data_IF_511599754029
#
_entry.id   IF_511599754029
#
_cell.length_a   1.000
_cell.length_b   1.000
_cell.length_c   1.000
_cell.angle_alpha   90.00
_cell.angle_beta   90.00
_cell.angle_gamma   90.00
#
_symmetry.space_group_name_H-M   'P 1'
#
loop_
_entity.id
_entity.type
_entity.pdbx_description
1 polymer ?
#
# COMPACT_ATOMS: atom_id res chain seq x y z
N UNK A 1 -89.36 8.25 60.56
CA UNK A 1 -88.51 7.07 59.24
C UNK A 1 -88.19 7.41 58.31
N UNK A 2 -89.26 8.45 57.15
CA UNK A 2 -88.62 8.42 55.76
C UNK A 2 -87.59 9.70 55.27
N UNK A 3 -87.36 10.20 56.05
CA UNK A 3 -85.89 11.00 55.86
C UNK A 3 -84.57 10.99 56.20
N UNK A 4 -84.54 9.79 57.52
CA UNK A 4 -83.15 9.53 57.09
C UNK A 4 -82.58 8.45 56.71
N UNK A 5 -83.77 7.62 55.58
CA UNK A 5 -82.94 6.87 54.40
C UNK A 5 -82.79 7.49 53.00
N UNK A 6 -83.11 8.53 52.96
CA UNK A 6 -83.15 9.07 51.90
C UNK A 6 -81.47 10.46 52.42
N UNK A 7 -81.13 10.27 53.29
CA UNK A 7 -80.09 10.92 53.72
C UNK A 7 -78.62 9.64 53.29
N UNK A 8 -79.13 8.36 53.91
CA UNK A 8 -78.34 7.87 53.66
C UNK A 8 -78.02 7.16 52.54
N UNK A 9 -79.04 7.27 51.61
CA UNK A 9 -79.11 6.99 49.97
C UNK A 9 -78.11 8.01 49.12
N UNK A 10 -78.67 9.08 49.69
CA UNK A 10 -77.52 10.29 48.94
C UNK A 10 -75.98 10.10 49.22
N UNK A 11 -75.61 9.79 50.65
CA UNK A 11 -74.82 9.61 50.99
C UNK A 11 -73.90 8.48 50.29
N UNK A 12 -74.44 6.96 49.82
CA UNK A 12 -74.11 5.92 49.04
C UNK A 12 -73.58 6.37 47.74
N UNK A 13 -74.44 7.17 47.37
CA UNK A 13 -74.59 7.63 45.74
C UNK A 13 -73.60 8.31 45.79
N UNK A 14 -72.87 9.47 46.50
CA UNK A 14 -71.76 9.96 46.61
C UNK A 14 -70.92 9.62 46.95
N UNK A 15 -70.65 8.05 47.68
CA UNK A 15 -69.75 7.73 48.00
C UNK A 15 -69.30 6.85 46.77
N UNK A 16 -70.37 6.01 45.84
CA UNK A 16 -69.91 5.17 44.74
C UNK A 16 -69.36 6.49 43.55
N UNK A 17 -69.98 7.47 43.38
CA UNK A 17 -69.29 8.16 42.42
C UNK A 17 -67.80 8.72 43.00
N UNK A 18 -67.90 9.09 44.22
CA UNK A 18 -66.27 9.26 44.58
C UNK A 18 -65.06 8.31 43.96
N UNK A 19 -65.84 7.09 45.13
CA UNK A 19 -64.64 5.89 44.35
C UNK A 19 -64.82 5.68 43.06
N UNK A 20 -66.04 5.73 42.02
CA UNK A 20 -65.72 5.38 41.27
C UNK A 20 -65.11 6.73 39.98
N UNK A 21 -64.63 7.77 40.37
CA UNK A 21 -64.01 8.92 39.92
C UNK A 21 -62.45 8.64 40.59
N UNK A 22 -62.58 8.34 41.66
CA UNK A 22 -60.87 8.14 41.66
C UNK A 22 -60.17 6.66 41.09
N UNK A 23 -61.49 5.41 41.27
CA UNK A 23 -61.09 4.60 40.21
C UNK A 23 -60.59 4.71 39.04
N UNK A 24 -61.15 5.69 38.05
CA UNK A 24 -60.76 6.02 37.16
C UNK A 24 -59.67 7.27 36.77
N UNK A 25 -59.58 8.06 37.91
CA UNK A 25 -58.24 8.77 37.92
C UNK A 25 -56.55 7.84 38.34
N UNK A 26 -56.82 6.78 39.36
CA UNK A 26 -55.98 6.15 39.22
C UNK A 26 -55.63 5.00 38.05
N UNK A 27 -56.28 4.17 37.41
CA UNK A 27 -56.31 3.98 35.85
C UNK A 27 -55.68 4.77 34.53
N UNK A 28 -56.57 6.07 34.40
CA UNK A 28 -56.00 7.08 34.09
C UNK A 28 -54.45 7.59 34.18
N UNK A 29 -53.84 7.85 35.25
CA UNK A 29 -52.71 7.98 36.25
C UNK A 29 -51.52 7.01 35.55
N UNK A 30 -52.07 5.22 35.96
CA UNK A 30 -51.08 4.51 35.72
C UNK A 30 -51.31 4.60 33.77
N UNK A 31 -52.06 4.66 32.99
CA UNK A 31 -51.70 5.19 31.78
C UNK A 31 -50.92 5.83 31.46
N UNK A 32 -50.86 6.95 32.04
CA UNK A 32 -50.21 8.29 31.74
C UNK A 32 -48.72 7.94 31.75
N UNK A 33 -48.47 7.10 33.13
CA UNK A 33 -46.94 7.04 33.95
C UNK A 33 -46.53 5.74 32.49
N UNK A 34 -47.54 4.82 32.26
CA UNK A 34 -46.96 4.05 31.46
C UNK A 34 -46.32 4.26 29.76
N UNK A 35 -47.36 5.62 29.46
CA UNK A 35 -47.24 6.53 28.36
C UNK A 35 -45.39 7.24 28.35
N UNK A 36 -45.54 8.08 29.47
CA UNK A 36 -44.39 8.71 29.97
C UNK A 36 -43.07 8.10 30.01
N UNK A 37 -43.27 6.71 30.62
CA UNK A 37 -42.15 5.40 31.02
C UNK A 37 -42.03 5.21 29.13
N UNK A 38 -42.65 4.75 28.68
CA UNK A 38 -42.55 4.72 26.76
C UNK A 38 -41.74 5.88 26.22
N UNK A 39 -42.17 7.21 26.21
CA UNK A 39 -41.97 8.09 25.40
C UNK A 39 -39.81 8.05 25.77
N UNK A 40 -40.04 8.49 27.21
CA UNK A 40 -38.83 8.23 27.99
C UNK A 40 -37.55 7.56 27.57
N UNK A 41 -38.27 6.36 27.54
CA UNK A 41 -37.20 4.80 26.81
C UNK A 41 -37.30 5.25 25.17
N UNK A 42 -38.47 5.40 24.63
CA UNK A 42 -37.95 5.76 23.23
C UNK A 42 -36.67 6.98 22.97
N UNK A 43 -36.79 8.19 23.55
CA UNK A 43 -36.05 8.61 23.89
C UNK A 43 -34.95 8.59 23.79
N UNK A 44 -34.35 8.00 24.89
CA UNK A 44 -33.07 7.22 25.91
C UNK A 44 -32.53 6.54 24.27
N UNK A 45 -33.25 5.51 23.75
CA UNK A 45 -33.04 4.61 22.77
C UNK A 45 -32.64 5.26 21.22
N UNK A 46 -33.29 6.53 20.70
CA UNK A 46 -32.97 7.23 19.81
C UNK A 46 -32.25 8.00 19.61
N UNK A 47 -30.96 8.35 20.79
CA UNK A 47 -30.04 9.20 20.44
C UNK A 47 -28.75 8.22 20.96
N UNK A 48 -28.99 6.74 20.94
CA UNK A 48 -27.52 6.03 21.40
C UNK A 48 -26.67 5.79 20.32
N UNK A 49 -27.23 5.60 18.93
CA UNK A 49 -26.17 5.50 17.42
C UNK A 49 -25.57 6.67 17.41
N UNK A 50 -26.28 8.24 17.22
CA UNK A 50 -25.38 9.65 17.57
C UNK A 50 -24.69 10.17 18.86
N UNK A 51 -24.87 9.33 19.53
CA UNK A 51 -24.36 10.29 20.50
C UNK A 51 -23.08 8.96 20.70
N UNK A 52 -23.25 7.52 20.49
CA UNK A 52 -21.93 6.77 19.91
C UNK A 52 -20.91 7.61 18.98
N UNK A 53 -21.53 7.83 17.81
CA UNK A 53 -20.69 8.50 16.85
C UNK A 53 -19.93 9.92 17.16
N UNK A 54 -20.92 10.84 17.59
CA UNK A 54 -20.43 11.96 18.68
C UNK A 54 -19.41 11.55 19.52
N UNK A 55 -19.26 10.96 20.32
CA UNK A 55 -18.04 10.47 21.01
C UNK A 55 -16.99 9.87 20.07
N UNK A 56 -17.20 8.99 19.54
CA UNK A 56 -16.17 8.41 18.73
C UNK A 56 -15.28 9.99 17.65
N UNK A 57 -16.64 10.64 17.48
CA UNK A 57 -16.07 12.08 16.42
C UNK A 57 -15.65 13.25 16.68
N UNK A 58 -16.35 13.52 17.96
CA UNK A 58 -15.72 14.65 18.53
C UNK A 58 -14.81 14.91 19.37
N UNK A 59 -13.98 13.53 20.00
CA UNK A 59 -13.13 13.60 21.01
C UNK A 59 -11.56 12.88 20.19
N UNK A 60 -10.75 13.22 21.01
CA UNK A 60 -9.53 12.25 20.54
C UNK A 60 -9.54 10.90 21.71
N UNK A 61 -10.35 11.27 22.66
CA UNK A 61 -10.10 9.65 23.48
C UNK A 61 -9.73 10.19 24.50
N UNK A 62 -9.16 9.20 25.67
CA UNK A 62 -8.59 9.73 26.62
C UNK A 62 -7.64 8.28 26.87
N UNK A 63 -6.26 7.83 27.59
CA UNK A 63 -5.77 9.06 26.94
C UNK A 63 -5.62 9.57 25.56
N UNK A 64 -5.04 10.62 25.09
CA UNK A 64 -5.24 11.05 23.83
C UNK A 64 -4.49 9.81 22.61
N UNK A 65 -3.74 9.45 22.75
CA UNK A 65 -2.84 8.41 22.09
C UNK A 65 -3.31 6.72 22.55
N UNK A 66 -3.98 7.32 22.82
CA UNK A 66 -4.33 5.36 23.21
C UNK A 66 -4.29 4.49 22.03
N UNK A 67 -3.63 4.85 20.72
CA UNK A 67 -3.43 3.75 19.56
C UNK A 67 -1.85 3.54 19.57
N UNK A 68 -1.03 4.39 20.43
CA UNK A 68 0.28 3.89 20.50
C UNK A 68 0.70 3.56 21.98
N UNK A 69 -0.35 4.16 22.63
CA UNK A 69 -0.16 3.20 24.60
C UNK A 69 -0.63 2.05 24.81
N UNK A 70 -0.05 1.28 25.45
CA UNK A 70 -0.53 -0.25 26.08
C UNK A 70 -1.34 0.40 27.27
N UNK A 71 -2.09 1.80 27.47
CA UNK A 71 -2.62 2.38 28.65
C UNK A 71 -4.08 2.27 28.35
N UNK A 72 -4.53 1.70 29.71
CA UNK A 72 -5.99 1.26 29.04
C UNK A 72 -6.65 2.79 28.68
N UNK A 73 -7.78 2.46 28.19
CA UNK A 73 -8.69 3.49 27.51
C UNK A 73 -9.50 3.68 28.61
N UNK A 74 -9.88 4.75 29.01
CA UNK A 74 -11.20 5.40 29.81
C UNK A 74 -12.40 6.07 28.62
N UNK A 75 -12.24 6.54 27.33
CA UNK A 75 -12.75 7.03 26.37
C UNK A 75 -12.29 6.90 25.13
N UNK A 76 -12.95 5.97 24.27
CA UNK A 76 -12.76 6.10 23.07
C UNK A 76 -13.22 6.84 22.37
N UNK A 77 -12.10 7.31 21.38
CA UNK A 77 -12.13 8.62 20.62
C UNK A 77 -11.08 8.53 19.10
N UNK A 78 -11.79 8.48 18.25
CA UNK A 78 -10.93 8.97 16.95
C UNK A 78 -10.46 9.81 16.24
N UNK A 79 -10.95 11.16 16.98
CA UNK A 79 -10.13 12.43 16.32
C UNK A 79 -8.72 12.17 16.63
N UNK A 80 -8.23 12.93 15.64
CA UNK A 80 -6.84 13.68 15.53
C UNK A 80 -6.03 14.35 16.67
N UNK A 81 -5.45 14.47 17.98
CA UNK A 81 -4.75 14.74 18.35
C UNK A 81 -4.40 16.42 18.27
N UNK A 82 -3.89 16.25 17.24
CA UNK A 82 -3.15 17.54 16.20
C UNK A 82 -3.74 17.77 15.08
N UNK A 83 -4.53 17.29 14.73
CA UNK A 83 -5.49 17.83 13.35
C UNK A 83 -6.50 17.87 13.66
N UNK A 84 -7.71 18.46 14.77
CA UNK A 84 -8.91 18.31 15.22
C UNK A 84 -9.58 19.06 13.77
N UNK A 85 -10.80 19.42 13.23
CA UNK A 85 -11.70 18.19 13.85
C UNK A 85 -11.83 16.73 13.35
N UNK A 86 -10.66 16.56 12.35
CA UNK A 86 -10.30 15.19 11.66
C UNK A 86 -10.04 14.06 12.69
N UNK A 87 -10.70 12.99 11.35
CA UNK A 87 -10.20 11.55 12.13
C UNK A 87 -8.78 11.12 12.02
N UNK A 88 -7.70 10.49 12.83
CA UNK A 88 -6.60 10.02 13.16
C UNK A 88 -6.74 8.38 11.90
N UNK A 89 -5.92 8.75 11.01
CA UNK A 89 -6.03 7.03 10.47
C UNK A 89 -5.37 5.91 11.16
N UNK A 90 -4.33 6.43 11.79
CA UNK A 90 -3.51 5.63 12.92
C UNK A 90 -4.29 5.00 14.02
N UNK A 91 -5.53 5.97 14.13
CA UNK A 91 -6.63 5.03 15.48
C UNK A 91 -7.37 4.48 14.85
N UNK A 92 -8.11 4.52 13.44
CA UNK A 92 -8.57 3.32 13.09
C UNK A 92 -8.10 2.38 12.85
N UNK A 93 -6.28 2.07 12.41
CA UNK A 93 -5.56 0.78 12.61
C UNK A 93 -5.83 0.30 14.22
N UNK A 94 -4.94 1.14 15.18
CA UNK A 94 -5.25 0.64 16.49
C UNK A 94 -6.53 -0.25 17.00
N UNK A 95 -7.55 0.92 16.67
CA UNK A 95 -8.66 0.66 17.23
C UNK A 95 -9.09 -1.62 16.36
N UNK A 96 -8.24 -1.58 14.97
CA UNK A 96 -8.43 -2.81 14.17
C UNK A 96 -7.56 -3.50 15.01
N UNK A 97 -6.52 -3.38 15.48
CA UNK A 97 -5.73 -4.10 16.52
C UNK A 97 -6.05 -4.70 16.90
N UNK A 98 -6.25 -3.77 18.48
CA UNK A 98 -6.61 -3.77 19.85
C UNK A 98 -7.94 -4.80 19.79
N UNK A 99 -8.99 -4.63 19.22
CA UNK A 99 -9.90 -5.44 18.75
C UNK A 99 -9.97 -6.78 18.29
N UNK A 100 -8.53 -7.04 17.41
CA UNK A 100 -8.10 -8.33 16.98
C UNK A 100 -7.59 -9.02 18.53
N UNK A 101 -6.73 -8.10 18.94
CA UNK A 101 -6.32 -8.82 20.37
C UNK A 101 -6.91 -9.06 21.03
N UNK A 102 -8.59 -8.90 21.32
CA UNK A 102 -9.05 -8.47 22.14
C UNK A 102 -9.14 -8.08 23.53
N UNK A 103 -8.80 -6.66 23.48
CA UNK A 103 -8.04 -5.47 24.46
C UNK A 103 -9.52 -5.54 25.45
N UNK A 104 -9.93 -5.73 26.61
CA UNK A 104 -10.90 -5.92 27.01
C UNK A 104 -11.29 -4.41 27.75
N UNK A 105 -10.37 -2.94 27.61
CA UNK A 105 -10.54 -2.11 27.68
C UNK A 105 -11.57 -0.94 26.03
N UNK A 106 -10.85 -1.79 25.16
CA UNK A 106 -11.73 -1.42 24.05
C UNK A 106 -12.83 -2.25 24.05
N UNK A 107 -13.45 -2.74 24.18
CA UNK A 107 -14.71 -3.88 23.89
C UNK A 107 -15.55 -3.10 25.35
N UNK A 108 -15.04 -3.17 26.68
CA UNK A 108 -15.65 -2.21 27.53
C UNK A 108 -15.89 -0.79 27.22
N UNK A 109 -14.99 -0.44 26.82
CA UNK A 109 -15.65 1.42 26.13
C UNK A 109 -16.41 1.20 25.42
N UNK A 110 -16.55 0.75 24.58
CA UNK A 110 -17.29 0.50 23.64
C UNK A 110 -18.93 -0.37 23.72
N UNK A 111 -18.71 -1.52 24.50
CA UNK A 111 -19.85 -1.71 25.15
C UNK A 111 -20.68 -0.35 25.92
N UNK A 112 -20.05 0.26 26.96
CA UNK A 112 -20.43 1.28 27.79
C UNK A 112 -20.84 2.44 26.35
N UNK A 113 -20.15 2.99 25.58
CA UNK A 113 -20.36 4.05 24.16
C UNK A 113 -21.96 3.83 23.77
N UNK A 114 -22.34 2.11 23.52
CA UNK A 114 -23.66 1.80 23.23
C UNK A 114 -24.92 1.41 24.24
N UNK A 115 -24.59 1.78 25.77
CA UNK A 115 -25.16 1.65 27.14
C UNK A 115 -25.59 0.03 27.10
N UNK A 116 -24.90 -0.87 26.67
CA UNK A 116 -24.84 -2.26 26.63
C UNK A 116 -25.75 -2.89 25.64
N UNK A 117 -26.13 -1.71 24.81
CA UNK A 117 -27.13 -2.49 23.32
C UNK A 117 -26.15 -3.02 22.38
N UNK A 118 -26.51 -3.96 21.13
CA UNK A 118 -26.22 -4.36 20.60
C UNK A 118 -25.73 -3.53 19.64
N UNK A 119 -24.82 -3.43 18.24
CA UNK A 119 -23.82 -2.58 17.43
C UNK A 119 -23.18 -3.60 16.56
N UNK A 120 -23.52 -2.42 15.30
CA UNK A 120 -22.56 -3.15 14.09
C UNK A 120 -22.40 -1.44 13.88
N UNK A 121 -20.60 -1.21 13.68
CA UNK A 121 -19.95 -0.08 13.34
C UNK A 121 -19.11 -0.11 12.20
N UNK A 122 -19.23 0.25 11.18
CA UNK A 122 -18.07 0.24 10.16
C UNK A 122 -17.91 1.78 9.56
N UNK A 123 -16.58 1.41 9.28
CA UNK A 123 -15.73 2.53 8.38
C UNK A 123 -15.45 2.38 7.24
N UNK A 124 -15.50 3.48 6.33
CA UNK A 124 -15.47 3.43 4.64
C UNK A 124 -14.33 3.92 4.71
N UNK A 125 -12.88 3.54 3.99
CA UNK A 125 -12.21 4.69 3.59
C UNK A 125 -11.78 4.71 1.86
N UNK A 126 -11.56 5.57 1.29
CA UNK A 126 -11.26 5.26 -0.08
C UNK A 126 -10.31 3.97 -0.50
N UNK A 127 -10.82 2.99 -1.66
CA UNK A 127 -10.06 1.87 -1.79
C UNK A 127 -9.10 2.01 -3.25
N UNK A 128 -7.79 1.81 -2.94
CA UNK A 128 -6.54 2.19 -4.10
C UNK A 128 -6.57 0.76 -5.08
N UNK A 129 -6.39 1.25 -5.69
CA UNK A 129 -6.27 -0.01 -6.84
C UNK A 129 -4.34 0.57 -7.50
N UNK A 130 -3.50 0.02 -6.65
CA UNK A 130 -2.22 0.26 -6.88
C UNK A 130 -1.50 -0.83 -7.26
N UNK A 131 -0.49 -0.75 -8.49
CA UNK A 131 -0.23 -1.74 -8.80
C UNK A 131 0.97 -1.27 -9.90
N UNK A 132 2.40 -2.39 -10.06
CA UNK A 132 3.52 -1.91 -11.09
C UNK A 132 3.16 -3.30 -11.75
N UNK A 133 3.24 -3.78 -12.84
CA UNK A 133 3.48 -5.17 -14.03
C UNK A 133 4.39 -4.07 -14.86
N UNK A 134 5.39 -5.75 -15.06
CA UNK A 134 6.64 -5.49 -16.26
C UNK A 134 7.59 -5.22 -15.59
N UNK A 135 9.00 -5.24 -15.33
CA UNK A 135 10.88 -5.08 -15.19
C UNK A 135 11.07 -4.32 -15.82
N UNK A 136 11.88 -2.61 -15.99
CA UNK A 136 12.08 -2.02 -16.62
C UNK A 136 13.51 -2.61 -17.38
N UNK A 137 13.73 -3.49 -16.72
CA UNK A 137 15.20 -3.62 -17.36
C UNK A 137 15.40 -5.38 -17.01
N UNK A 138 15.22 -6.66 -17.61
CA UNK A 138 15.30 -7.59 -17.77
C UNK A 138 17.13 -7.54 -18.12
N UNK A 139 18.40 -8.60 -16.97
CA UNK A 139 19.18 -8.82 -16.67
C UNK A 139 19.56 -10.17 -17.59
N UNK A 140 19.93 -10.36 -18.71
CA UNK A 140 20.50 -11.48 -19.13
C UNK A 140 21.93 -11.41 -18.93
N UNK A 141 22.34 -12.65 -18.25
CA UNK A 141 23.48 -12.91 -17.98
C UNK A 141 23.95 -14.18 -19.12
N UNK A 142 25.19 -14.18 -18.90
CA UNK A 142 25.33 -15.39 -20.46
C UNK A 142 27.21 -15.42 -20.65
N UNK A 143 27.68 -16.36 -19.17
CA UNK A 143 28.61 -16.75 -19.43
C UNK A 143 29.05 -17.66 -20.69
N UNK A 144 29.88 -17.28 -21.66
CA UNK A 144 30.48 -18.31 -22.77
C UNK A 144 31.94 -18.92 -22.48
N UNK A 145 32.13 -20.09 -22.68
CA UNK A 145 33.70 -20.59 -22.20
C UNK A 145 34.06 -20.83 -21.00
N UNK A 146 35.07 -21.79 -20.30
CA UNK A 146 35.62 -21.81 -19.27
C UNK A 146 37.10 -21.39 -18.89
N UNK A 147 37.93 -21.52 -18.30
CA UNK A 147 39.48 -21.56 -18.69
C UNK A 147 40.27 -22.21 -19.11
N UNK A 148 40.58 -21.89 -20.10
CA UNK A 148 41.28 -23.19 -21.38
C UNK A 148 41.03 -23.93 -22.49
N UNK A 149 39.33 -23.60 -22.43
CA UNK A 149 38.26 -24.18 -23.00
C UNK A 149 38.29 -23.39 -24.86
N UNK A 150 38.55 -24.60 -25.88
CA UNK A 150 38.34 -23.59 -27.31
C UNK A 150 36.63 -23.81 -27.43
N UNK A 151 36.69 -22.81 -27.35
CA UNK A 151 34.94 -22.55 -27.79
C UNK A 151 34.44 -20.94 -28.35
N UNK A 152 33.79 -21.52 -29.91
CA UNK A 152 33.23 -20.36 -30.63
C UNK A 152 32.58 -19.32 -30.18
N UNK A 153 32.59 -18.56 -29.72
CA UNK A 153 31.60 -17.38 -29.61
C UNK A 153 31.10 -16.84 -30.78
N UNK A 154 29.92 -16.82 -30.50
CA UNK A 154 28.91 -15.64 -31.60
C UNK A 154 27.95 -14.92 -31.29
N UNK A 155 27.86 -13.84 -31.62
CA UNK A 155 26.62 -12.91 -31.35
C UNK A 155 26.21 -12.28 -32.79
N UNK A 156 24.91 -12.82 -33.23
CA UNK A 156 24.75 -12.79 -34.68
C UNK A 156 23.23 -12.90 -34.78
N UNK A 157 22.16 -11.69 -35.47
CA UNK A 157 20.96 -12.20 -35.90
C UNK A 157 21.02 -13.36 -36.76
N UNK A 158 21.74 -13.80 -37.73
CA UNK A 158 21.74 -14.80 -38.23
C UNK A 158 23.17 -15.27 -38.61
N UNK A 159 23.53 -16.64 -38.41
CA UNK A 159 25.05 -17.12 -38.89
C UNK A 159 26.32 -16.54 -38.07
N UNK A 160 27.06 -16.11 -38.95
CA UNK A 160 28.39 -15.20 -38.71
C UNK A 160 28.23 -13.85 -39.21
N UNK A 161 27.10 -13.28 -39.63
CA UNK A 161 27.17 -11.61 -40.15
C UNK A 161 27.24 -10.98 -39.27
N UNK A 162 27.16 -9.71 -39.54
CA UNK A 162 26.78 -8.19 -38.74
C UNK A 162 25.57 -8.08 -38.78
N UNK A 163 25.59 -7.45 -37.04
CA UNK A 163 23.92 -6.81 -36.70
C UNK A 163 24.05 -5.64 -36.02
N UNK A 164 22.66 -5.14 -36.49
CA UNK A 164 22.78 -3.74 -36.70
C UNK A 164 22.60 -2.56 -35.30
N UNK A 165 23.31 -1.69 -34.75
CA UNK A 165 23.53 -1.17 -33.28
C UNK A 165 22.87 0.24 -33.88
N UNK A 166 22.48 0.73 -32.35
CA UNK A 166 21.85 2.45 -32.33
C UNK A 166 23.64 3.05 -32.55
N UNK A 167 23.59 4.00 -34.15
CA UNK A 167 24.57 4.82 -34.27
C UNK A 167 25.19 5.53 -33.17
N UNK A 168 26.66 4.91 -32.92
CA UNK A 168 27.56 5.87 -32.28
C UNK A 168 27.16 5.07 -30.41
N UNK A 169 26.34 4.57 -30.70
CA UNK A 169 26.19 3.71 -28.72
C UNK A 169 27.54 2.81 -28.67
N UNK A 170 28.21 2.27 -29.75
CA UNK A 170 29.44 1.52 -29.23
C UNK A 170 30.85 1.84 -28.78
N UNK A 171 31.00 1.69 -27.58
CA UNK A 171 32.45 2.00 -26.90
C UNK A 171 33.44 0.75 -26.10
N UNK A 172 34.31 1.07 -26.50
CA UNK A 172 35.83 -0.13 -26.35
C UNK A 172 35.72 0.61 -24.77
N UNK A 173 35.94 0.01 -23.47
CA UNK A 173 36.71 0.28 -22.59
C UNK A 173 36.40 1.59 -22.11
N UNK A 174 34.57 2.24 -22.08
CA UNK A 174 34.17 3.71 -22.27
C UNK A 174 34.62 4.46 -23.52
N UNK A 175 35.26 4.11 -24.25
CA UNK A 175 35.61 4.83 -24.83
C UNK A 175 34.78 4.84 -26.38
N UNK A 176 34.34 5.82 -27.32
CA UNK A 176 33.22 5.87 -27.85
C UNK A 176 33.81 5.17 -29.56
N UNK A 177 33.71 3.96 -29.99
CA UNK A 177 34.43 3.31 -31.47
C UNK A 177 33.67 4.58 -32.00
N UNK A 178 34.58 5.88 -32.86
CA UNK A 178 34.33 6.48 -33.71
C UNK A 178 35.47 6.78 -35.03
N UNK A 179 35.33 6.41 -35.58
CA UNK A 179 36.08 6.46 -36.34
C UNK A 179 35.94 7.77 -38.40
N UNK A 180 36.18 8.34 -38.82
CA UNK A 180 35.68 8.93 -39.99
C UNK A 180 36.03 8.12 -41.33
N UNK A 181 36.18 7.08 -40.66
CA UNK A 181 37.16 5.59 -42.23
C UNK A 181 36.34 4.56 -41.93
N UNK A 182 34.55 4.41 -41.73
CA UNK A 182 34.12 3.12 -42.46
C UNK A 182 34.03 1.81 -41.96
N UNK A 183 35.53 1.26 -41.14
CA UNK A 183 35.32 0.14 -40.69
C UNK A 183 37.04 -0.06 -39.82
N UNK A 184 36.42 -0.15 -38.49
CA UNK A 184 36.77 -0.78 -36.91
C UNK A 184 37.38 -1.90 -37.01
N UNK A 185 38.25 -2.69 -37.20
CA UNK A 185 38.43 -4.08 -36.94
C UNK A 185 39.66 -4.08 -35.66
N UNK A 186 39.23 -4.31 -34.65
CA UNK A 186 40.32 -4.49 -33.30
C UNK A 186 40.24 -6.50 -32.78
N UNK A 187 41.62 -6.47 -32.02
CA UNK A 187 41.42 -7.74 -31.42
C UNK A 187 41.61 -7.43 -29.77
N UNK A 188 40.32 -8.09 -29.57
CA UNK A 188 40.35 -7.41 -28.05
C UNK A 188 40.96 -8.24 -26.88
N UNK A 189 41.67 -7.90 -26.32
CA UNK A 189 42.51 -8.42 -24.64
C UNK A 189 41.92 -8.55 -23.62
N UNK A 190 42.22 -9.77 -22.71
CA UNK A 190 41.78 -9.38 -21.50
C UNK A 190 41.44 -8.21 -20.79
N UNK A 191 40.59 -8.12 -19.87
CA UNK A 191 40.25 -6.36 -19.26
C UNK A 191 39.13 -5.80 -20.59
N UNK A 192 39.42 -6.02 -21.68
CA UNK A 192 38.85 -5.24 -22.49
C UNK A 192 36.83 -5.36 -21.96
N UNK A 193 36.10 -4.11 -22.59
CA UNK A 193 34.78 -4.07 -22.12
C UNK A 193 34.16 -3.28 -23.23
N UNK A 194 33.38 -4.28 -24.31
CA UNK A 194 32.89 -3.93 -25.27
C UNK A 194 30.77 -3.25 -24.82
N UNK A 195 31.05 -1.93 -24.91
CA UNK A 195 29.46 -1.92 -24.69
C UNK A 195 28.85 -1.58 -25.84
N UNK A 196 27.71 -1.84 -26.31
CA UNK A 196 26.50 -1.63 -27.59
C UNK A 196 25.00 -1.67 -27.04
N UNK A 197 24.14 -0.94 -28.21
CA UNK A 197 22.84 -1.14 -28.22
C UNK A 197 22.04 -1.93 -29.61
N UNK A 198 21.85 -3.17 -29.57
CA UNK A 198 21.08 -3.58 -31.12
C UNK A 198 20.43 -3.16 -31.31
N UNK A 199 20.02 -2.99 -32.47
CA UNK A 199 18.54 -2.86 -32.94
C UNK A 199 17.43 -3.70 -33.46
N UNK A 200 18.14 -5.10 -33.35
CA UNK A 200 17.71 -6.25 -33.84
C UNK A 200 18.12 -7.10 -32.28
N UNK A 201 17.20 -8.67 -32.64
CA UNK A 201 17.14 -9.74 -31.42
C UNK A 201 18.88 -10.29 -32.24
N UNK A 202 19.58 -10.48 -31.18
CA UNK A 202 20.93 -11.20 -31.13
C UNK A 202 21.09 -12.35 -30.31
N UNK A 203 21.41 -13.35 -31.00
CA UNK A 203 21.64 -14.65 -30.41
C UNK A 203 22.93 -14.77 -30.17
N UNK A 204 23.28 -15.32 -28.57
CA UNK A 204 24.55 -16.02 -28.47
C UNK A 204 24.68 -17.48 -28.00
N UNK A 205 25.38 -17.62 -28.91
CA UNK A 205 25.86 -18.83 -29.55
C UNK A 205 27.22 -19.62 -28.57
N UNK A 206 27.22 -20.93 -28.42
CA UNK A 206 28.48 -21.61 -27.50
C UNK A 206 28.81 -23.23 -28.56
N UNK A 207 29.76 -23.48 -29.24
CA UNK A 207 29.94 -24.85 -30.51
C UNK A 207 29.13 -24.83 -31.17
N UNK A 208 27.97 -23.84 -31.46
CA UNK A 208 26.61 -23.87 -32.46
C UNK A 208 25.74 -24.20 -32.02
N UNK A 209 25.72 -24.77 -30.41
CA UNK A 209 24.35 -24.18 -29.20
C UNK A 209 23.60 -22.99 -28.66
N UNK A 210 22.36 -22.62 -28.86
CA UNK A 210 22.25 -21.42 -28.64
C UNK A 210 22.16 -21.32 -26.74
N UNK A 211 22.73 -20.56 -26.27
CA UNK A 211 22.87 -20.08 -24.86
C UNK A 211 21.75 -18.88 -24.39
N UNK A 212 21.40 -18.10 -25.15
CA UNK A 212 20.52 -17.12 -24.91
C UNK A 212 20.08 -16.03 -26.20
N UNK A 213 18.94 -15.47 -26.22
CA UNK A 213 18.47 -14.31 -26.68
C UNK A 213 18.79 -12.92 -26.13
N UNK A 214 19.03 -12.01 -26.67
CA UNK A 214 19.34 -10.48 -26.24
C UNK A 214 18.21 -9.89 -27.15
N UNK A 215 17.10 -9.38 -26.68
CA UNK A 215 16.29 -7.98 -27.14
C UNK A 215 16.67 -7.04 -27.75
N UNK A 216 16.12 -6.54 -28.99
CA UNK A 216 16.58 -5.02 -30.11
C UNK A 216 16.10 -4.15 -28.76
N UNK A 217 17.47 -3.42 -28.59
CA UNK A 217 17.27 -2.02 -27.38
C UNK A 217 17.99 -2.16 -26.15
N UNK A 218 18.80 -3.40 -26.03
CA UNK A 218 18.80 -3.68 -24.49
C UNK A 218 20.65 -3.14 -24.62
N UNK A 219 20.88 -2.71 -23.62
CA UNK A 219 22.22 -2.43 -23.24
C UNK A 219 23.07 -3.74 -23.21
N UNK A 220 24.23 -3.70 -24.16
CA UNK A 220 24.87 -4.86 -23.92
C UNK A 220 26.24 -4.71 -23.29
N UNK A 221 27.27 -5.59 -22.72
CA UNK A 221 27.95 -5.38 -22.46
C UNK A 221 29.11 -6.64 -22.70
N UNK A 222 30.11 -6.99 -23.16
CA UNK A 222 30.58 -7.96 -23.07
C UNK A 222 32.39 -7.68 -23.06
N UNK A 223 32.51 -8.38 -21.73
CA UNK A 223 34.05 -8.30 -20.54
C UNK A 223 34.46 -9.39 -21.28
N UNK A 224 36.18 -9.54 -21.78
CA UNK A 224 36.82 -10.38 -21.99
C UNK A 224 37.38 -10.57 -21.01
N UNK A 225 37.58 -12.01 -20.41
CA UNK A 225 38.11 -12.53 -19.48
C UNK A 225 39.54 -13.34 -18.96
N UNK A 226 39.71 -13.89 -20.47
CA UNK A 226 40.87 -15.00 -20.39
C UNK A 226 42.04 -14.77 -21.50
N UNK A 227 43.08 -14.68 -21.09
CA UNK A 227 44.51 -13.91 -22.02
C UNK A 227 44.64 -15.24 -23.63
N UNK A 228 44.07 -16.09 -23.20
CA UNK A 228 44.00 -16.81 -24.48
C UNK A 228 43.00 -16.54 -25.44
N UNK A 229 42.11 -15.54 -25.56
CA UNK A 229 41.16 -14.95 -26.27
C UNK A 229 41.40 -14.62 -27.53
N UNK A 230 41.33 -14.79 -28.53
CA UNK A 230 41.17 -14.71 -29.71
C UNK A 230 39.70 -13.75 -30.52
N UNK A 231 39.19 -13.27 -29.64
CA UNK A 231 37.87 -12.37 -29.79
C UNK A 231 38.26 -10.78 -30.65
N UNK A 232 37.75 -10.79 -31.57
CA UNK A 232 38.00 -9.70 -32.22
C UNK A 232 36.38 -8.73 -32.68
N UNK A 233 36.34 -7.84 -32.86
CA UNK A 233 35.67 -6.86 -33.05
C UNK A 233 35.95 -6.16 -34.25
N UNK A 234 34.44 -6.13 -35.11
CA UNK A 234 34.11 -5.36 -36.17
C UNK A 234 33.25 -4.27 -35.59
N UNK A 235 33.36 -3.26 -36.29
CA UNK A 235 32.36 -1.91 -36.50
C UNK A 235 32.68 -1.31 -37.42
N UNK A 236 31.62 -1.04 -38.26
CA UNK A 236 31.31 -0.58 -39.55
C UNK A 236 30.62 1.15 -39.08
N UNK A 237 30.99 1.98 -38.65
CA UNK A 237 30.45 3.46 -38.36
C UNK A 237 30.29 4.12 -39.32
N UNK A 238 29.53 3.55 -40.28
CA UNK A 238 29.12 4.69 -41.68
C UNK A 238 27.61 3.82 -41.60
N UNK A 239 27.24 2.50 -41.26
CA UNK A 239 26.23 1.38 -41.66
C UNK A 239 25.96 1.20 -39.93
N UNK A 240 26.59 1.60 -39.48
CA UNK A 240 26.27 1.23 -37.70
C UNK A 240 26.15 -0.31 -37.59
N UNK A 241 27.12 -1.10 -38.29
CA UNK A 241 26.97 -2.81 -38.09
C UNK A 241 28.08 -2.69 -37.37
N UNK A 242 27.66 -4.25 -36.35
CA UNK A 242 28.79 -4.59 -35.15
C UNK A 242 28.51 -6.12 -35.24
N UNK A 243 30.11 -6.38 -35.45
CA UNK A 243 30.17 -7.73 -35.85
C UNK A 243 31.11 -8.66 -34.98
N UNK A 244 30.99 -9.64 -33.96
CA UNK A 244 31.71 -10.43 -33.14
C UNK A 244 32.45 -11.46 -33.87
N UNK A 245 33.63 -11.41 -34.11
CA UNK A 245 34.41 -13.06 -34.73
C UNK A 245 35.58 -13.15 -33.51
N UNK A 246 36.11 -15.02 -33.68
CA UNK A 246 36.86 -15.34 -32.96
C UNK A 246 36.71 -16.80 -33.26
N UNK A 247 37.46 -17.17 -33.39
CA UNK A 247 37.58 -18.78 -32.92
C UNK A 247 38.42 -19.61 -32.14
N UNK A 248 38.53 -19.93 -31.34
CA UNK A 248 39.48 -20.00 -30.10
C UNK A 248 39.44 -20.22 -28.51
N UNK A 249 40.10 -19.59 -27.40
CA UNK A 249 39.95 -19.37 -26.37
C UNK A 249 38.85 -18.78 -25.99
N UNK A 250 37.76 -18.38 -25.81
CA UNK A 250 36.92 -17.05 -25.63
C UNK A 250 36.38 -17.41 -24.31
N UNK A 251 36.69 -16.69 -23.39
CA UNK A 251 35.66 -16.69 -22.45
C UNK A 251 35.30 -15.44 -22.30
N UNK A 252 33.79 -15.18 -22.09
CA UNK A 252 33.48 -13.48 -22.21
C UNK A 252 31.95 -14.14 -21.36
N UNK A 253 31.92 -12.86 -20.98
CA UNK A 253 30.76 -12.13 -19.78
C UNK A 253 30.06 -11.35 -20.58
N UNK A 254 28.92 -12.22 -20.68
CA UNK A 254 27.90 -11.27 -22.06
C UNK A 254 26.56 -10.48 -20.62
N UNK A 255 26.82 -9.29 -20.66
CA UNK A 255 25.39 -8.98 -19.80
C UNK A 255 24.10 -8.01 -20.77
N UNK A 256 22.99 -8.13 -20.55
CA UNK A 256 22.31 -7.10 -21.30
C UNK A 256 20.87 -7.01 -20.65
N UNK A 257 20.02 -6.04 -20.77
CA UNK A 257 19.48 -4.99 -19.73
C UNK A 257 18.39 -4.45 -21.08
N UNK A 258 17.44 -5.71 -20.87
CA UNK A 258 16.44 -5.07 -22.35
C UNK A 258 14.96 -4.20 -21.87
N UNK A 259 14.42 -3.36 -22.12
CA UNK A 259 13.37 -2.62 -21.61
C UNK A 259 12.26 -3.41 -21.91
N UNK A 260 11.73 -3.46 -20.89
CA UNK A 260 10.05 -4.15 -21.30
C UNK A 260 9.10 -2.88 -20.82
N UNK A 261 8.41 -3.39 -21.61
CA UNK A 261 6.50 -2.50 -20.86
C UNK A 261 6.64 -2.39 -19.40
N UNK A 262 6.37 -1.36 -18.90
CA UNK A 262 6.26 -1.21 -17.47
C UNK A 262 4.89 -0.61 -17.29
N UNK A 263 3.75 -1.31 -16.89
CA UNK A 263 2.77 -0.42 -16.56
C UNK A 263 2.70 0.11 -15.36
N UNK A 264 1.93 1.39 -14.84
CA UNK A 264 1.91 1.76 -13.58
C UNK A 264 0.13 1.81 -13.32
N UNK A 265 -0.41 1.47 -12.25
CA UNK A 265 -1.53 1.04 -11.70
C UNK A 265 -1.80 2.16 -10.63
N UNK A 266 -2.18 3.50 -10.94
CA UNK A 266 -2.60 4.17 -9.38
C UNK A 266 -4.10 4.75 -9.63
N UNK A 267 -5.49 4.25 -9.03
CA UNK A 267 -6.39 4.49 -9.15
C UNK A 267 -7.42 4.65 -7.81
N UNK A 268 -8.19 5.16 -7.75
CA UNK A 268 -9.32 4.95 -6.40
C UNK A 268 -10.65 4.75 -6.68
N UNK A 269 -11.34 4.32 -6.08
CA UNK A 269 -12.70 4.28 -5.78
C UNK A 269 -13.11 5.63 -4.23
N UNK A 270 -13.85 6.30 -4.79
CA UNK A 270 -14.55 7.28 -3.48
C UNK A 270 -15.27 6.42 -3.11
N UNK A 271 -15.06 7.29 -1.67
CA UNK A 271 -15.64 6.09 -0.05
C UNK A 271 -17.57 6.59 -0.55
N UNK A 272 -17.88 7.19 -1.48
CA UNK A 272 -18.79 7.28 -2.01
C UNK A 272 -19.62 5.87 -2.59
N UNK A 273 -18.74 5.58 -3.20
CA UNK A 273 -18.73 4.31 -3.84
C UNK A 273 -18.52 3.12 -3.28
N UNK A 274 -17.44 2.87 -2.19
CA UNK A 274 -17.14 1.70 -2.24
C UNK A 274 -18.38 1.10 -0.57
N UNK A 275 -18.16 -0.02 -1.03
CA UNK A 275 -19.22 -1.09 -0.20
C UNK A 275 -19.07 -1.65 0.71
N UNK A 276 -18.18 -1.98 0.72
CA UNK A 276 -17.02 -2.76 1.76
C UNK A 276 -16.18 -1.74 2.89
N UNK A 277 -16.46 -2.26 3.84
CA UNK A 277 -15.77 -1.69 5.17
C UNK A 277 -14.74 -1.84 5.09
N UNK A 278 -13.29 -1.16 5.54
CA UNK A 278 -12.19 -1.45 6.26
C UNK A 278 -12.21 -2.17 7.58
N UNK A 279 -12.66 -1.26 8.34
CA UNK A 279 -13.08 -2.19 9.70
C UNK A 279 -14.84 -2.12 9.36
N UNK A 280 -15.07 -3.60 10.31
CA UNK A 280 -16.28 -3.86 10.73
C UNK A 280 -16.09 -4.68 11.73
N UNK A 281 -17.21 -3.97 12.97
CA UNK A 281 -17.24 -4.22 14.60
C UNK A 281 -18.44 -4.36 14.58
N UNK A 282 -18.61 -5.65 15.10
CA UNK A 282 -20.06 -6.13 15.96
C UNK A 282 -19.61 -6.63 17.18
N UNK A 283 -20.67 -6.17 18.14
CA UNK A 283 -20.87 -6.43 19.45
C UNK A 283 -22.62 -7.08 19.24
N UNK A 284 -22.40 -8.20 20.26
CA UNK A 284 -23.81 -8.88 20.25
C UNK A 284 -23.47 -9.58 22.13
N UNK A 285 -24.85 -9.33 22.68
CA UNK A 285 -24.89 -9.45 24.03
C UNK A 285 -23.52 -9.00 24.68
N UNK A 286 -23.19 -7.94 24.47
CA UNK A 286 -21.93 -7.87 25.55
C UNK A 286 -20.83 -8.07 24.89
N UNK A 287 -20.45 -8.71 23.57
CA UNK A 287 -19.15 -9.37 23.20
C UNK A 287 -18.95 -9.25 22.00
N UNK A 288 -17.41 -9.10 21.52
CA UNK A 288 -17.41 -9.34 19.49
C UNK A 288 -16.92 -10.01 19.26
N UNK A 289 -17.20 -11.50 20.21
CA UNK A 289 -16.66 -13.01 19.62
C UNK A 289 -18.05 -13.70 20.17
N UNK A 290 -17.71 -14.64 19.33
CA UNK A 290 -18.95 -15.96 19.06
C UNK A 290 -18.66 -16.62 20.01
N UNK A 291 -19.28 -17.69 20.57
CA UNK A 291 -18.65 -18.52 21.60
C UNK A 291 -17.75 -19.61 21.29
N UNK A 292 -17.44 -19.64 19.92
CA UNK A 292 -16.42 -20.60 19.55
C UNK A 292 -14.97 -19.78 19.70
N UNK A 293 -14.86 -18.14 20.14
CA UNK A 293 -13.78 -17.37 20.06
C UNK A 293 -13.42 -16.65 18.24
N UNK A 294 -14.73 -16.84 18.05
CA UNK A 294 -14.30 -16.31 16.32
C UNK A 294 -15.01 -14.38 16.44
N UNK A 295 -14.51 -13.95 15.83
CA UNK A 295 -15.04 -12.20 15.48
C UNK A 295 -16.73 -12.84 15.19
N UNK A 296 -18.10 -11.80 15.54
CA UNK A 296 -19.10 -12.16 14.82
C UNK A 296 -19.01 -11.77 13.14
N UNK A 297 -19.80 -12.10 12.43
CA UNK A 297 -20.01 -11.82 11.15
C UNK A 297 -21.13 -10.79 10.48
N UNK A 298 -20.87 -10.50 9.84
CA UNK A 298 -22.35 -9.73 8.85
C UNK A 298 -23.32 -10.10 9.20
N UNK A 299 -23.44 -11.84 8.90
CA UNK A 299 -24.77 -11.90 8.75
C UNK A 299 -24.89 -13.04 10.14
N UNK A 300 -24.28 -12.87 11.66
CA UNK A 300 -24.78 -12.61 12.81
C UNK A 300 -25.04 -11.70 13.53
N UNK A 301 -24.64 -10.32 12.98
CA UNK A 301 -25.72 -9.14 12.82
C UNK A 301 -26.72 -8.78 12.44
N UNK A 302 -26.89 -9.50 11.03
CA UNK A 302 -28.40 -9.42 10.34
C UNK A 302 -29.27 -10.75 11.09
N UNK A 303 -28.89 -11.40 12.02
CA UNK A 303 -29.99 -12.29 12.44
C UNK A 303 -30.05 -11.86 13.81
N UNK A 304 -29.20 -11.24 14.66
CA UNK A 304 -29.46 -10.49 15.54
C UNK A 304 -30.47 -9.14 15.42
N UNK A 305 -30.19 -8.57 14.32
CA UNK A 305 -30.94 -7.49 14.17
C UNK A 305 -32.49 -7.77 13.65
N UNK A 306 -32.71 -9.02 13.06
CA UNK A 306 -33.93 -9.57 12.67
C UNK A 306 -35.00 -9.73 13.61
N UNK A 307 -34.03 -10.08 14.91
CA UNK A 307 -34.74 -10.34 16.20
C UNK A 307 -35.01 -9.47 16.77
N UNK A 308 -34.77 -7.95 16.42
CA UNK A 308 -34.60 -6.77 17.53
C UNK A 308 -36.18 -6.09 17.39
N UNK A 309 -36.98 -5.42 18.23
CA UNK A 309 -37.76 -4.86 17.86
C UNK A 309 -37.64 -3.49 17.51
N UNK A 310 -36.47 -2.91 17.68
CA UNK A 310 -35.88 -1.95 17.50
C UNK A 310 -34.33 -1.79 16.81
N UNK A 311 -34.15 -0.85 15.42
CA UNK A 311 -33.10 -0.49 15.28
C UNK A 311 -33.02 1.37 15.00
N UNK A 312 -31.69 1.34 15.22
CA UNK A 312 -31.03 2.85 15.03
C UNK A 312 -30.34 2.97 14.25
N UNK A 313 -30.17 3.81 13.40
CA UNK A 313 -28.93 3.67 12.73
C UNK A 313 -28.83 4.99 12.47
N UNK A 314 -26.93 5.65 12.03
CA UNK A 314 -26.78 6.70 12.08
C UNK A 314 -24.98 6.84 11.24
N UNK A 315 -25.18 7.91 10.67
CA UNK A 315 -24.45 7.88 9.45
C UNK A 315 -23.34 8.77 9.30
N UNK A 316 -22.12 9.58 9.57
CA UNK A 316 -21.54 10.96 9.03
C UNK A 316 -20.34 10.30 8.35
N UNK A 317 -20.24 11.46 7.65
CA UNK A 317 -19.07 11.93 6.43
C UNK A 317 -18.25 12.77 6.83
N UNK A 318 -16.75 11.99 7.04
CA UNK A 318 -15.88 13.18 7.76
C UNK A 318 -14.57 13.39 7.29
N UNK A 319 -13.59 14.23 7.90
CA UNK A 319 -12.53 14.05 6.88
C UNK A 319 -11.72 13.27 8.04
N UNK A 320 -10.51 12.38 7.48
CA UNK A 320 -9.73 11.73 8.16
C UNK A 320 -8.01 12.42 7.89
N UNK A 321 -7.08 12.74 8.74
CA UNK A 321 -5.86 12.56 8.44
C UNK A 321 -4.71 11.60 8.31
N UNK A 322 -4.45 11.29 7.27
CA UNK A 322 -3.28 10.24 7.17
C UNK A 322 -1.77 10.76 6.48
N UNK A 323 -1.39 9.86 7.59
CA UNK A 323 0.64 10.26 7.47
C UNK A 323 0.71 8.63 7.80
N UNK A 324 1.80 8.74 6.76
CA UNK A 324 2.19 7.22 6.79
C UNK A 324 3.50 7.42 6.69
N UNK A 325 5.04 7.53 7.80
CA UNK A 325 6.18 7.64 7.22
C UNK A 325 7.05 6.30 8.00
N UNK A 326 7.63 5.24 7.00
CA UNK A 326 8.26 4.34 7.33
C UNK A 326 9.71 4.87 7.31
N UNK A 327 10.65 5.42 7.83
CA UNK A 327 12.03 5.69 8.05
C UNK A 327 12.71 3.80 7.64
N UNK A 328 12.32 2.85 7.90
CA UNK A 328 13.24 2.02 7.58
C UNK A 328 11.71 0.95 7.48
N UNK A 329 12.28 -0.19 6.55
CA UNK A 329 11.42 -1.52 6.15
C UNK A 329 12.22 -2.38 5.64
N UNK A 330 12.26 -3.84 6.48
CA UNK A 330 12.98 -4.94 6.14
C UNK A 330 12.01 -5.94 5.78
N UNK A 331 11.84 -6.44 4.28
CA UNK A 331 11.46 -7.83 4.56
C UNK A 331 12.14 -8.77 4.07
N UNK A 332 12.07 -9.94 4.51
CA UNK A 332 12.76 -11.13 4.81
C UNK A 332 12.57 -12.45 3.81
N UNK A 333 11.64 -11.51 3.19
CA UNK A 333 11.00 -12.85 1.76
C UNK A 333 10.64 -11.74 0.64
N UNK A 334 10.18 -12.73 -0.42
CA UNK A 334 9.68 -12.07 -1.32
C UNK A 334 8.14 -11.10 -1.14
N UNK A 335 7.53 -10.39 -1.49
CA UNK A 335 6.78 -9.71 -1.31
C UNK A 335 5.93 -9.80 -2.61
N UNK A 336 4.84 -9.80 -2.86
CA UNK A 336 3.86 -8.97 -3.64
C UNK A 336 2.10 -8.64 -3.04
N UNK A 337 2.28 -7.48 -3.23
CA UNK A 337 0.98 -6.91 -2.57
C UNK A 337 1.46 -5.59 -2.62
N UNK A 338 0.67 -4.80 -1.22
CA UNK A 338 1.15 -3.17 -1.56
C UNK A 338 1.30 -2.79 -0.01
N UNK A 339 2.43 -2.22 0.26
CA UNK A 339 3.01 -1.89 1.13
C UNK A 339 3.66 0.09 1.67
N UNK A 340 2.49 0.59 2.13
CA UNK A 340 2.99 2.22 2.31
C UNK A 340 4.26 2.52 2.78
N UNK A 341 5.16 2.87 2.15
CA UNK A 341 6.59 3.61 2.86
C UNK A 341 6.25 4.98 3.47
N UNK A 342 5.74 5.75 2.49
CA UNK A 342 5.85 7.40 2.66
C UNK A 342 3.82 7.75 2.33
N UNK A 343 3.35 8.25 3.00
CA UNK A 343 2.15 8.96 2.44
C UNK A 343 1.75 10.68 3.22
N UNK A 344 1.84 11.18 2.40
CA UNK A 344 1.47 12.96 3.26
C UNK A 344 1.76 13.56 2.19
N UNK A 345 1.95 14.91 2.66
CA UNK A 345 1.40 16.34 1.65
C UNK A 345 3.21 16.97 2.28
N UNK A 346 3.70 17.28 1.41
CA UNK A 346 5.48 18.23 1.63
C UNK A 346 4.94 19.37 1.63
N UNK A 347 5.72 19.59 2.75
CA UNK A 347 5.52 21.62 3.39
C UNK A 347 6.39 22.14 2.66
N UNK A 348 7.83 21.54 2.19
CA UNK A 348 9.06 22.16 2.18
C UNK A 348 9.43 21.13 0.94
N UNK A 349 10.39 21.70 -0.14
CA UNK A 349 10.96 20.88 -0.97
C UNK A 349 11.89 20.20 -0.39
N UNK A 350 12.40 18.64 -1.37
CA UNK A 350 13.50 17.68 -0.72
C UNK A 350 14.65 18.28 -0.64
N UNK A 351 15.68 18.23 0.47
CA UNK A 351 16.62 18.44 0.43
C UNK A 351 17.82 17.56 -0.57
N UNK A 352 18.21 18.16 -1.56
CA UNK A 352 19.16 17.42 -2.02
C UNK A 352 20.20 16.57 -1.58
N UNK A 353 20.15 16.27 -0.20
CA UNK A 353 20.81 14.85 0.68
C UNK A 353 20.23 13.80 1.04
N UNK A 354 18.67 14.10 0.85
CA UNK A 354 17.79 13.22 1.16
C UNK A 354 17.69 11.74 0.03
N UNK A 355 18.23 10.55 0.22
CA UNK A 355 17.76 9.63 -0.53
C UNK A 355 16.67 8.29 0.26
N UNK A 356 16.37 8.05 -1.51
CA UNK A 356 15.47 6.57 -0.92
C UNK A 356 16.79 5.48 -1.10
N UNK A 357 17.65 5.02 0.00
CA UNK A 357 18.77 3.75 -0.01
C UNK A 357 17.55 2.33 -0.04
N UNK A 358 18.15 1.51 -1.46
CA UNK A 358 17.37 0.26 -1.49
C UNK A 358 18.66 -0.23 -1.59
N UNK A 359 18.46 -1.58 -0.70
CA UNK A 359 19.63 -3.15 -0.18
C UNK A 359 19.28 -3.96 -0.12
N UNK A 360 19.58 -4.47 -1.33
CA UNK A 360 19.12 -6.09 -2.38
C UNK A 360 19.80 -6.92 -1.37
N UNK A 361 19.58 -7.82 -1.03
CA UNK A 361 20.52 -9.25 -0.60
C UNK A 361 19.73 -10.28 -1.32
N UNK A 362 21.10 -11.51 -1.63
CA UNK A 362 21.06 -12.38 -2.84
C UNK A 362 21.92 -12.22 -4.18
N UNK A 363 21.76 -13.48 -5.37
CA UNK A 363 22.84 -12.98 -6.31
C UNK A 363 21.82 -12.05 -7.27
N UNK A 364 20.47 -12.55 -7.10
CA UNK A 364 19.68 -12.11 -7.57
C UNK A 364 18.47 -11.34 -7.24
N UNK A 365 18.10 -10.25 -6.84
CA UNK A 365 16.89 -9.57 -6.40
C UNK A 365 16.55 -8.53 -7.03
N UNK A 366 14.94 -8.18 -7.09
CA UNK A 366 14.24 -6.97 -7.85
C UNK A 366 13.26 -6.42 -6.77
N UNK A 367 12.69 -5.35 -6.86
CA UNK A 367 11.52 -4.33 -6.06
C UNK A 367 11.49 -3.26 -6.78
N UNK A 368 10.18 -3.41 -6.96
CA UNK A 368 9.15 -2.07 -7.69
C UNK A 368 8.60 -1.87 -6.61
N UNK A 369 8.34 -0.32 -6.92
CA UNK A 369 7.74 0.81 -5.89
C UNK A 369 7.07 1.52 -7.36
N UNK A 370 5.76 2.27 -6.67
CA UNK A 370 5.15 3.24 -7.04
C UNK A 370 5.11 4.11 -6.16
N UNK A 371 5.49 5.77 -6.80
CA UNK A 371 5.57 6.81 -6.65
C UNK A 371 4.44 7.73 -6.71
N UNK A 372 3.42 8.22 -6.27
CA UNK A 372 2.64 9.40 -6.80
C UNK A 372 2.99 10.82 -6.34
N UNK A 373 3.17 11.66 -6.88
CA UNK A 373 3.90 13.35 -6.84
C UNK A 373 2.43 14.14 -7.33
N UNK A 374 1.51 14.55 -6.27
CA UNK A 374 0.52 15.00 -7.05
C UNK A 374 -0.26 14.31 -7.65
N UNK A 375 -0.14 14.81 -9.50
CA UNK A 375 -1.43 13.81 -10.23
C UNK A 375 -0.41 13.43 -11.27
N UNK A 376 0.88 12.86 -10.86
CA UNK A 376 1.81 12.37 -11.31
C UNK A 376 1.88 10.90 -10.99
N UNK A 377 2.41 9.84 -11.63
CA UNK A 377 2.63 8.35 -11.10
C UNK A 377 4.28 8.50 -11.52
N UNK A 378 4.49 7.50 -10.88
CA UNK A 378 6.38 7.69 -11.12
C UNK A 378 6.66 6.07 -10.72
N UNK A 379 7.30 5.12 -11.47
CA UNK A 379 7.58 3.66 -11.06
C UNK A 379 9.12 3.95 -10.86
N UNK A 380 9.25 3.34 -9.40
CA UNK A 380 10.82 2.79 -9.20
C UNK A 380 11.37 1.53 -9.17
N UNK A 381 12.58 1.33 -9.74
CA UNK A 381 12.67 -0.14 -9.87
C UNK A 381 13.91 -0.37 -9.53
N UNK A 382 14.06 -1.17 -8.72
CA UNK A 382 15.89 -1.64 -8.27
C UNK A 382 15.99 -2.90 -8.50
N UNK A 383 17.07 -3.40 -9.11
CA UNK A 383 17.59 -4.46 -9.16
C UNK A 383 19.38 -4.83 -8.85
N UNK A 384 19.71 -5.97 -8.53
CA UNK A 384 20.48 -6.45 -8.55
C UNK A 384 21.39 -8.15 -9.54
N UNK A 385 21.96 -7.63 -10.15
CA UNK A 385 22.45 -9.27 -10.33
C UNK A 385 24.22 -8.89 -10.32
N UNK A 386 24.41 -10.11 -9.25
CA UNK A 386 25.48 -10.23 -9.19
C UNK A 386 26.16 -9.45 -8.42
N UNK A 387 27.11 -8.55 -8.40
CA UNK A 387 27.67 -7.45 -7.88
C UNK A 387 27.08 -5.83 -8.25
N UNK A 388 26.61 -6.20 -8.96
CA UNK A 388 25.79 -5.08 -9.91
C UNK A 388 24.67 -4.25 -9.68
N UNK A 389 24.83 -3.61 -8.88
CA UNK A 389 23.09 -2.90 -8.22
C UNK A 389 22.60 -1.93 -9.08
N UNK A 390 21.52 -1.27 -9.53
CA UNK A 390 21.01 -0.52 -9.87
C UNK A 390 19.68 0.08 -10.05
N UNK A 391 19.37 0.83 -10.19
CA UNK A 391 18.07 1.36 -9.86
C UNK A 391 17.43 2.01 -11.06
N UNK A 392 16.41 2.60 -11.70
CA UNK A 392 15.76 2.89 -12.51
C UNK A 392 14.20 3.88 -11.94
N UNK A 393 14.05 4.84 -12.77
CA UNK A 393 13.03 5.47 -12.34
C UNK A 393 12.36 5.92 -13.68
N UNK A 394 11.16 5.15 -13.98
CA UNK A 394 10.09 5.12 -15.05
C UNK A 394 8.97 6.10 -15.14
N UNK A 395 8.78 6.71 -15.92
CA UNK A 395 7.80 7.60 -16.09
C UNK A 395 6.84 7.88 -17.39
N UNK A 396 5.49 7.52 -17.54
CA UNK A 396 5.17 6.70 -18.96
C UNK A 396 5.49 5.69 -19.51
N UNK A 397 5.94 4.88 -18.91
CA UNK A 397 6.52 3.43 -19.66
C UNK A 397 7.97 4.01 -19.84
N UNK A 398 7.97 5.17 -19.93
CA UNK A 398 9.86 5.32 -20.21
C UNK A 398 10.86 5.79 -19.26
N UNK A 399 12.40 4.65 -19.08
CA UNK A 399 13.18 5.45 -18.49
C UNK A 399 13.63 6.69 -18.53
N UNK A 400 13.32 7.46 -17.17
CA UNK A 400 13.81 8.90 -17.23
C UNK A 400 14.91 9.05 -16.73
N UNK A 401 15.38 8.52 -15.98
CA UNK A 401 16.69 8.39 -14.52
C UNK A 401 17.16 7.11 -14.65
N UNK A 402 18.46 6.61 -14.60
CA UNK A 402 19.16 5.43 -13.74
C UNK A 402 20.04 5.60 -12.93
N UNK A 403 20.54 4.67 -11.74
CA UNK A 403 21.33 5.12 -10.73
C UNK A 403 22.00 3.47 -10.62
N UNK A 404 23.21 3.75 -10.75
CA UNK A 404 24.22 2.94 -10.76
C UNK A 404 24.60 2.73 -8.51
N UNK A 405 24.62 1.62 -8.27
CA UNK A 405 25.11 1.18 -6.72
C UNK A 405 25.78 -0.02 -6.52
N UNK A 406 26.30 -0.39 -5.60
CA UNK A 406 27.19 -1.38 -5.18
C UNK A 406 27.34 -2.37 -4.55
N UNK A 407 27.07 -3.61 -4.49
CA UNK A 407 26.84 -4.94 -2.67
C UNK A 407 25.70 -4.77 -2.68
N UNK A 408 25.13 -4.67 -3.39
CA UNK A 408 23.50 -4.73 -3.07
C UNK A 408 23.12 -3.60 -3.02
N UNK A 409 23.25 -2.79 -2.48
CA UNK A 409 22.82 -1.02 -2.73
C UNK A 409 22.95 -0.15 -3.62
N UNK A 410 21.67 0.10 -3.83
CA UNK A 410 21.56 1.79 -4.55
C UNK A 410 21.32 3.29 -3.77
N UNK A 411 21.41 4.07 -3.98
CA UNK A 411 20.76 5.77 -3.78
C UNK A 411 20.18 6.12 -4.77
N UNK A 412 18.81 6.52 -4.42
CA UNK A 412 17.99 7.53 -5.09
C UNK A 412 17.75 8.27 -4.66
N UNK A 413 17.96 9.71 -5.60
CA UNK A 413 17.56 11.22 -4.30
C UNK A 413 16.25 11.11 -4.69
N UNK A 414 15.62 10.89 -3.46
CA UNK A 414 13.98 11.62 -2.99
C UNK A 414 13.82 12.86 -3.83
N UNK A 415 14.36 13.51 -3.97
CA UNK A 415 13.86 14.94 -5.19
C UNK A 415 13.48 14.30 -6.04
N UNK A 416 14.38 13.42 -7.05
CA UNK A 416 14.22 12.68 -8.04
C UNK A 416 13.03 11.83 -8.08
N UNK A 417 11.98 11.34 -6.81
CA UNK A 417 10.87 11.09 -7.35
C UNK A 417 10.07 11.45 -6.57
N UNK A 418 9.97 12.88 -6.16
CA UNK A 418 8.95 13.63 -5.67
C UNK A 418 9.83 15.24 -5.62
N UNK A 419 9.67 15.32 -7.18
CA UNK A 419 10.55 16.40 -7.20
C UNK A 419 9.86 18.14 -7.09
N UNK A 420 8.70 18.22 -6.63
CA UNK A 420 7.70 19.28 -5.89
C UNK A 420 7.15 18.92 -4.52
N UNK A 421 6.45 20.10 -3.99
CA UNK A 421 6.55 20.81 -2.87
C UNK A 421 4.38 20.01 -3.19
N UNK A 422 4.08 18.75 -2.88
CA UNK A 422 2.64 18.14 -3.27
C UNK A 422 2.76 16.69 -2.38
N UNK A 423 1.27 16.58 -2.24
CA UNK A 423 1.03 14.68 -2.46
C UNK A 423 2.19 13.81 -2.56
N UNK A 424 2.63 13.39 -1.47
CA UNK A 424 3.94 12.06 -1.64
C UNK A 424 3.80 11.18 -1.33
N UNK A 425 3.46 10.10 -1.96
CA UNK A 425 3.01 8.50 -1.41
C UNK A 425 4.00 7.69 -1.97
N UNK A 426 5.23 6.94 -1.43
CA UNK A 426 5.61 5.88 -2.14
C UNK A 426 4.69 4.65 -1.36
N UNK A 427 4.90 3.77 -2.13
CA UNK A 427 4.46 1.83 -2.15
C UNK A 427 5.25 1.10 -2.68
N UNK A 428 5.58 0.23 -2.12
CA UNK A 428 6.23 -1.09 -2.24
C UNK A 428 5.34 -1.80 -2.73
N UNK A 429 5.46 -2.77 -4.19
CA UNK A 429 3.86 -2.98 -4.75
C UNK A 429 4.47 -4.65 -4.94
N UNK A 430 6.35 -4.89 -5.51
CA UNK A 430 6.90 -6.13 -5.50
C UNK A 430 7.96 -6.24 -4.68
N UNK A 431 8.96 -7.27 -4.33
CA UNK A 431 10.12 -7.93 -4.63
C UNK A 431 9.87 -9.04 -4.19
N UNK A 432 11.17 -9.51 -5.32
CA UNK A 432 11.67 -11.01 -5.44
C UNK A 432 12.96 -11.32 -4.97
N UNK A 433 13.53 -11.98 -3.90
CA UNK A 433 15.15 -11.55 -3.29
C UNK A 433 14.82 -12.48 -1.90
N UNK A 434 16.13 -12.25 -1.35
CA UNK A 434 16.30 -13.04 -0.07
C UNK A 434 15.61 -12.03 0.95
N UNK A 435 16.26 -10.79 0.73
CA UNK A 435 15.89 -9.87 2.12
C UNK A 435 16.19 -8.22 0.97
N UNK A 436 15.67 -7.44 1.32
CA UNK A 436 15.42 -6.51 1.09
C UNK A 436 15.55 -5.60 2.24
N UNK A 437 16.10 -4.43 2.45
CA UNK A 437 16.10 -3.13 3.44
C UNK A 437 16.18 -1.72 2.84
N UNK A 438 15.19 -1.47 2.60
CA UNK A 438 14.58 0.38 2.98
C UNK A 438 15.17 0.95 4.15
N UNK A 439 15.76 2.26 2.94
CA UNK A 439 15.75 3.47 4.51
C UNK A 439 15.76 4.46 3.97
N UNK A 440 15.11 5.55 4.94
CA UNK A 440 15.69 7.03 4.01
C UNK A 440 16.83 7.94 4.74
N UNK A 441 17.74 8.18 4.32
CA UNK A 441 19.02 8.99 4.90
C UNK A 441 18.59 10.24 5.70
N UNK A 442 17.33 10.62 5.18
CA UNK A 442 16.70 11.60 6.07
C UNK A 442 15.66 11.47 6.39
N UNK A 443 15.43 12.11 7.46
CA UNK A 443 14.03 12.36 8.20
C UNK A 443 12.80 13.49 7.84
N UNK A 444 12.31 12.65 6.36
CA UNK A 444 10.77 13.43 5.48
C UNK A 444 9.85 13.71 6.37
N UNK A 445 9.82 12.41 7.41
CA UNK A 445 8.82 13.18 8.66
C UNK A 445 8.68 14.68 8.94
N UNK A 446 9.96 15.34 8.83
CA UNK A 446 9.90 16.69 9.72
C UNK A 446 9.42 17.75 8.66
N UNK A 447 9.39 17.20 7.63
CA UNK A 447 8.30 18.15 6.47
C UNK A 447 7.28 17.73 5.79
N UNK A 448 6.71 16.68 6.16
CA UNK A 448 5.31 15.65 5.61
C UNK A 448 4.57 16.02 6.76
N UNK A 449 3.65 16.66 5.91
CA UNK A 449 2.23 16.59 6.87
C UNK A 449 1.17 15.26 6.42
N UNK A 450 0.61 15.05 7.24
CA UNK A 450 -0.61 14.48 6.76
C UNK A 450 -1.55 14.99 5.55
N UNK A 451 -1.67 13.91 5.03
CA UNK A 451 -2.74 14.55 3.83
C UNK A 451 -4.46 14.30 4.60
N UNK A 452 -5.59 15.37 3.81
CA UNK A 452 -6.67 14.57 4.20
C UNK A 452 -7.49 14.15 3.18
N UNK A 453 -7.94 13.17 3.46
CA UNK A 453 -8.94 12.24 3.13
C UNK A 453 -10.44 11.88 3.51
N UNK A 454 -11.20 11.37 2.72
CA UNK A 454 -12.78 11.23 3.05
C UNK A 454 -13.05 9.65 3.93
N UNK A 455 -13.87 10.01 5.01
CA UNK A 455 -14.20 9.00 5.52
C UNK A 455 -15.60 8.86 5.92
N UNK A 456 -16.49 7.53 5.49
CA UNK A 456 -17.84 7.61 5.96
C UNK A 456 -18.14 6.25 7.10
N UNK A 457 -18.05 7.07 8.27
CA UNK A 457 -18.59 6.10 9.82
C UNK A 457 -20.29 5.69 9.31
N UNK A 458 -20.47 4.26 9.74
CA UNK A 458 -21.87 4.15 9.80
C UNK A 458 -21.92 3.12 10.87
N UNK A 459 -23.01 3.26 11.72
CA UNK A 459 -23.29 3.07 13.02
C UNK A 459 -25.00 2.62 12.64
N UNK A 460 -25.31 1.17 13.51
CA UNK A 460 -26.75 0.95 13.60
C UNK A 460 -26.57 -0.04 14.95
N UNK A 461 -27.61 0.51 15.88
CA UNK A 461 -27.34 -0.01 17.28
C UNK A 461 -28.84 -0.57 17.17
N UNK A 462 -29.27 -1.98 18.31
CA UNK A 462 -30.38 -2.51 18.33
C UNK A 462 -30.48 -3.13 19.64
N UNK A 463 -31.39 -3.69 20.05
CA UNK A 463 -31.63 -4.19 21.44
C UNK A 463 -31.16 -4.92 21.76
N UNK A 464 -30.95 -5.86 22.76
CA UNK A 464 -30.55 -6.94 23.35
C UNK A 464 -31.51 -7.67 23.74
N UNK A 465 -31.89 -8.87 22.97
CA UNK A 465 -33.28 -9.73 23.17
C UNK A 465 -33.06 -10.52 24.82
#
# INVERSE_FOLDING_TARGET
MRRGQLLSIDALLSLVIVVMVVGVVINTNDMIKAEITNLVEWYDRANVANNMLDILTKSPGYPKDWDITNAPIRVLGLVSSNYPPSLAYNKILGLKERIQDGDPSVIDSLRNLSSGNDFMFEIYLRKYSISTSGFPITGIYIIVGAPNNNVNFRLSDSGNSPFDVVCGSVTLNGEPLSSSAGNILLDLTPGDVVEFIPLETVYVYSRGSLLGTIPPNAVVTVEVIDVGSNLQLRYNAATCQLQFTGIGRVYVQVKAYAPQDVNLTYDFTPVSNVTEPVLRIIMINGTIYAPNGTLYTYNDALSSMNNSQWIEVAERSLSMVKKVYKSNLTLTSAFSGVEPIIIGKLKLEIPNYAYLNVTLIGTEANASFLAVNGDSIVGVFAYKSGNITEAVIVENGTIVKKYSGSKGNVMIPLKDIFPEVNIAELYITSFEGTELFINTTWNLGVILEPRVESCRLKLWVWDER
#
